data_IF_774514733879
#
_entry.id   IF_774514733879
#
_cell.length_a   1.000
_cell.length_b   1.000
_cell.length_c   1.000
_cell.angle_alpha   90.00
_cell.angle_beta   90.00
_cell.angle_gamma   90.00
#
_symmetry.space_group_name_H-M   'P 1'
#
loop_
_entity.id
_entity.type
_entity.pdbx_description
1 polymer ?
#
# COMPACT_ATOMS: atom_id res chain seq x y z
N UNK A 1 11.93 8.42 3.47
CA UNK A 1 12.13 9.26 3.62
C UNK A 1 11.38 10.12 4.87
N UNK A 2 12.24 10.96 5.04
CA UNK A 2 11.36 11.62 6.96
C UNK A 2 12.15 13.26 6.38
N UNK A 3 10.94 14.51 7.27
CA UNK A 3 10.87 15.56 7.24
C UNK A 3 10.60 15.89 8.66
N UNK A 4 11.00 16.65 9.93
CA UNK A 4 10.59 16.87 11.05
C UNK A 4 9.66 18.85 10.62
N UNK A 5 9.04 18.97 11.54
CA UNK A 5 7.83 20.12 11.13
C UNK A 5 9.12 21.46 11.02
N UNK A 6 10.80 21.26 11.63
CA UNK A 6 11.50 22.25 11.57
C UNK A 6 11.92 22.24 9.65
N UNK A 7 12.23 21.16 9.26
CA UNK A 7 12.40 21.17 7.90
C UNK A 7 10.87 21.15 6.97
N UNK A 8 9.99 21.03 7.04
CA UNK A 8 8.95 21.55 6.64
C UNK A 8 8.59 22.88 6.26
N UNK A 9 8.84 23.89 7.71
CA UNK A 9 8.87 25.29 7.81
C UNK A 9 9.62 25.72 6.82
N UNK A 10 10.59 25.18 6.26
CA UNK A 10 12.10 25.49 5.75
C UNK A 10 11.75 25.48 3.63
N UNK A 11 11.08 24.90 3.78
CA UNK A 11 10.79 24.31 2.60
C UNK A 11 9.87 25.22 1.77
N UNK A 12 9.78 25.53 0.33
CA UNK A 12 9.82 26.79 -0.24
C UNK A 12 8.03 26.64 -0.26
N UNK A 13 6.49 27.58 -1.00
CA UNK A 13 5.04 27.05 -0.45
C UNK A 13 5.10 25.99 -1.35
N UNK A 14 5.81 25.66 -2.45
CA UNK A 14 5.47 23.92 -2.99
C UNK A 14 6.87 23.75 -3.02
N UNK A 15 7.00 22.57 -3.15
CA UNK A 15 7.73 21.53 -3.00
C UNK A 15 7.69 19.74 -3.61
N UNK A 16 8.18 19.73 -4.76
CA UNK A 16 8.46 18.60 -5.51
C UNK A 16 9.56 17.42 -5.46
N UNK A 17 9.39 16.35 -5.47
CA UNK A 17 10.46 15.18 -4.98
C UNK A 17 9.78 14.29 -5.96
N UNK A 18 11.21 13.25 -5.75
CA UNK A 18 10.99 12.10 -6.42
C UNK A 18 12.16 11.11 -5.73
N UNK A 19 11.11 9.68 -5.33
CA UNK A 19 12.18 8.64 -3.86
C UNK A 19 12.14 7.34 -5.07
N UNK A 20 12.97 6.39 -4.83
CA UNK A 20 12.74 5.09 -4.95
C UNK A 20 13.00 4.53 -3.35
N UNK A 21 12.27 4.12 -3.04
CA UNK A 21 11.85 2.93 -1.44
C UNK A 21 11.94 1.51 -1.38
N UNK A 22 12.37 1.18 -0.71
CA UNK A 22 12.93 -0.29 -0.37
C UNK A 22 11.90 -0.55 0.98
N UNK A 23 11.21 -1.37 0.84
CA UNK A 23 10.58 -2.15 2.06
C UNK A 23 10.41 -3.61 2.34
N UNK A 24 11.28 -4.36 1.63
CA UNK A 24 11.85 -5.39 1.85
C UNK A 24 11.81 -6.32 3.16
N UNK A 25 12.14 -5.29 4.39
CA UNK A 25 12.05 -5.51 5.16
C UNK A 25 11.05 -5.42 6.02
N UNK A 26 9.69 -4.25 6.03
CA UNK A 26 7.97 -4.37 6.23
C UNK A 26 7.72 -5.60 5.39
N UNK A 27 7.50 -6.08 4.51
CA UNK A 27 7.14 -7.01 3.31
C UNK A 27 7.40 -8.53 4.45
N UNK A 28 8.54 -8.46 5.06
CA UNK A 28 8.75 -10.24 5.72
C UNK A 28 7.59 -10.47 7.03
N UNK A 29 6.91 -9.82 7.50
CA UNK A 29 5.60 -9.51 8.68
C UNK A 29 4.18 -9.77 7.40
N UNK A 30 3.93 -10.18 6.25
CA UNK A 30 2.92 -10.11 5.26
C UNK A 30 3.24 -11.37 4.73
N UNK A 31 2.44 -12.41 5.22
CA UNK A 31 2.43 -13.73 4.80
C UNK A 31 2.75 -14.29 3.00
N UNK A 32 1.63 -13.34 2.21
CA UNK A 32 1.43 -13.46 0.76
C UNK A 32 2.19 -12.55 -0.05
N UNK A 33 2.95 -11.40 0.80
CA UNK A 33 4.29 -10.43 -0.40
C UNK A 33 5.19 -11.61 -0.22
N UNK A 34 5.49 -12.45 -1.52
CA UNK A 34 6.88 -12.52 -1.91
C UNK A 34 7.83 -12.07 -1.81
N UNK A 35 7.71 -10.92 -3.02
CA UNK A 35 8.89 -9.89 -2.91
C UNK A 35 8.10 -8.43 -3.29
N UNK A 36 9.00 -7.53 -2.70
CA UNK A 36 8.20 -5.84 -2.79
C UNK A 36 9.70 -5.64 -3.92
N UNK A 37 9.59 -5.22 -4.98
CA UNK A 37 10.73 -4.62 -5.77
C UNK A 37 10.90 -2.83 -5.30
N UNK A 38 11.94 -2.38 -5.64
CA UNK A 38 11.88 -1.06 -5.68
C UNK A 38 10.75 -0.22 -5.86
N UNK A 39 10.05 0.58 -4.72
CA UNK A 39 8.60 1.36 -5.09
C UNK A 39 9.10 2.90 -5.24
N UNK A 40 8.48 3.14 -6.49
CA UNK A 40 8.42 4.28 -6.99
C UNK A 40 7.78 5.17 -7.04
N UNK A 41 8.16 6.39 -6.00
CA UNK A 41 7.53 7.65 -5.52
C UNK A 41 7.52 9.09 -6.06
N UNK A 42 7.02 9.73 -6.68
CA UNK A 42 6.55 11.16 -6.96
C UNK A 42 5.55 11.68 -6.16
N UNK A 43 6.19 13.34 -5.94
CA UNK A 43 5.12 13.93 -5.20
C UNK A 43 5.30 15.30 -5.02
N UNK A 44 4.00 15.91 -4.18
CA UNK A 44 4.50 17.22 -3.83
C UNK A 44 4.17 17.86 -2.57
N UNK A 45 5.13 18.51 -1.25
CA UNK A 45 4.24 19.35 -0.60
C UNK A 45 3.87 20.87 -0.26
N UNK A 46 2.57 20.92 -0.22
CA UNK A 46 2.18 22.19 0.10
C UNK A 46 1.77 22.82 1.17
N UNK A 47 2.61 24.18 1.08
CA UNK A 47 2.03 24.99 2.70
C UNK A 47 0.62 25.32 2.49
N UNK A 48 -0.12 24.88 3.43
CA UNK A 48 -1.45 25.44 3.73
C UNK A 48 -1.75 26.45 4.31
N UNK A 49 -0.27 26.34 5.59
CA UNK A 49 -0.33 27.52 6.14
C UNK A 49 0.62 26.72 7.28
N UNK A 50 1.12 28.03 8.06
CA UNK A 50 2.41 27.11 9.22
C UNK A 50 3.38 26.09 9.51
N UNK A 51 1.88 25.16 10.01
CA UNK A 51 2.05 23.67 10.40
C UNK A 51 1.20 22.71 9.71
N UNK A 52 0.82 23.47 8.48
CA UNK A 52 -0.12 22.19 7.77
C UNK A 52 0.10 22.18 6.62
N UNK A 53 0.01 21.02 5.80
CA UNK A 53 0.99 20.59 4.94
C UNK A 53 -0.27 19.51 3.78
N UNK A 54 0.02 20.32 2.60
CA UNK A 54 -0.75 19.14 1.59
C UNK A 54 -0.55 18.16 1.17
N UNK A 55 -0.69 16.96 1.16
CA UNK A 55 0.59 16.20 0.19
C UNK A 55 -0.09 15.83 -0.85
N UNK A 56 0.41 15.54 -1.82
CA UNK A 56 -0.15 14.65 -3.08
C UNK A 56 0.89 13.42 -3.51
N UNK A 57 0.70 12.46 -3.88
CA UNK A 57 1.55 11.68 -4.16
C UNK A 57 1.28 10.55 -5.44
N UNK A 58 1.82 9.96 -5.95
CA UNK A 58 1.85 8.93 -6.68
C UNK A 58 2.98 8.01 -6.67
N UNK A 59 2.86 6.91 -6.69
CA UNK A 59 3.20 5.64 -6.41
C UNK A 59 3.07 4.43 -7.21
N UNK A 60 4.48 3.93 -7.67
CA UNK A 60 4.11 2.97 -8.74
C UNK A 60 4.75 1.49 -8.53
N UNK A 61 4.35 0.65 -8.05
CA UNK A 61 4.88 -0.47 -7.62
C UNK A 61 4.44 -2.17 -7.82
N UNK A 62 5.57 -3.11 -8.54
CA UNK A 62 4.67 -4.09 -8.89
C UNK A 62 4.96 -5.31 -7.55
N UNK A 63 3.94 -5.38 -6.79
CA UNK A 63 4.42 -6.60 -5.85
C UNK A 63 4.36 -7.98 -6.80
N UNK A 64 5.33 -8.90 -6.23
CA UNK A 64 4.86 -10.09 -5.99
C UNK A 64 3.99 -10.72 -5.01
N UNK A 65 3.26 -11.43 -5.42
CA UNK A 65 2.29 -11.92 -4.41
C UNK A 65 1.94 -14.10 -4.40
N UNK A 66 1.92 -14.38 -3.56
CA UNK A 66 1.54 -15.44 -3.22
C UNK A 66 0.09 -15.97 -4.28
N UNK A 67 0.08 -16.84 -5.01
CA UNK A 67 -1.13 -17.26 -5.83
C UNK A 67 -2.09 -18.02 -4.23
N UNK A 68 -3.19 -17.63 -3.94
CA UNK A 68 -4.19 -18.57 -3.16
C UNK A 68 -4.43 -19.85 -3.21
N UNK A 69 -4.46 -20.04 -4.40
CA UNK A 69 -5.03 -21.17 -5.13
C UNK A 69 -3.41 -22.43 -5.10
N UNK A 70 -2.30 -21.88 -5.49
CA UNK A 70 -0.81 -22.47 -5.63
C UNK A 70 0.25 -22.16 -4.87
N UNK A 71 0.24 -21.18 -4.43
CA UNK A 71 1.14 -20.47 -3.72
C UNK A 71 2.39 -19.86 -5.11
N UNK A 72 2.10 -20.40 -6.28
CA UNK A 72 2.96 -20.13 -7.21
C UNK A 72 3.24 -18.54 -7.32
N UNK A 73 4.48 -17.54 -7.44
CA UNK A 73 4.35 -16.09 -7.48
C UNK A 73 3.26 -15.71 -8.36
N UNK A 74 2.93 -14.31 -8.05
CA UNK A 74 2.43 -13.57 -9.14
C UNK A 74 2.49 -12.29 -9.02
N UNK A 75 3.21 -11.46 -10.33
CA UNK A 75 2.87 -9.75 -10.46
C UNK A 75 1.90 -9.39 -10.51
N UNK A 76 1.69 -8.14 -9.62
CA UNK A 76 0.83 -7.25 -9.41
C UNK A 76 1.10 -5.92 -9.63
N UNK A 77 1.38 -5.72 -10.86
CA UNK A 77 1.08 -3.91 -10.81
C UNK A 77 0.60 -3.00 -9.78
N UNK A 78 0.73 -2.02 -8.97
CA UNK A 78 -0.68 -1.11 -8.34
C UNK A 78 0.18 -0.02 -9.05
N UNK A 79 -0.77 0.90 -9.13
CA UNK A 79 -0.37 2.91 -10.18
C UNK A 79 -1.17 3.25 -8.10
N UNK A 80 -0.71 3.90 -7.54
CA UNK A 80 -2.08 4.78 -6.21
C UNK A 80 -1.59 5.89 -6.81
N UNK A 81 -2.77 7.00 -6.50
CA UNK A 81 -2.48 8.35 -5.98
C UNK A 81 -3.11 8.29 -5.02
N UNK A 82 -2.25 9.36 -3.60
CA UNK A 82 -2.73 9.87 -2.35
C UNK A 82 -2.84 11.35 -2.11
N UNK A 83 -4.02 11.64 -1.96
CA UNK A 83 -4.05 13.28 -1.53
C UNK A 83 -4.25 13.45 -0.23
N UNK A 84 -3.72 14.14 0.95
CA UNK A 84 -3.78 13.86 2.26
C UNK A 84 -2.97 15.09 2.97
N UNK A 85 -4.18 15.50 4.18
CA UNK A 85 -3.17 16.64 4.57
C UNK A 85 -3.02 16.38 5.97
N UNK A 86 -1.73 17.11 6.43
CA UNK A 86 -0.69 17.02 7.80
C UNK A 86 -0.77 18.31 8.38
N UNK A 87 -0.73 18.28 9.82
CA UNK A 87 0.09 19.31 10.53
C UNK A 87 0.15 18.35 12.25
N UNK A 88 -0.20 19.77 12.91
CA UNK A 88 0.35 19.11 14.30
C UNK A 88 -1.30 20.10 15.26
N UNK A 89 -2.03 20.47 14.78
CA UNK A 89 -3.53 20.93 15.01
C UNK A 89 -4.41 20.46 14.37
N UNK A 90 -5.39 19.65 14.77
CA UNK A 90 -6.57 18.71 13.92
C UNK A 90 -7.41 20.27 13.23
N UNK A 91 -7.30 20.76 12.01
CA UNK A 91 -7.97 21.53 11.22
C UNK A 91 -9.46 20.94 11.09
N UNK A 92 -10.17 21.32 11.97
CA UNK A 92 -11.61 20.53 12.07
C UNK A 92 -12.61 20.80 10.80
N UNK A 93 -12.28 21.35 9.33
CA UNK A 93 -12.82 21.84 8.72
C UNK A 93 -12.14 20.58 7.51
N UNK A 94 -11.41 20.01 7.48
CA UNK A 94 -10.78 18.90 7.04
C UNK A 94 -10.84 17.79 7.57
N UNK A 95 -11.91 17.36 7.88
CA UNK A 95 -11.98 16.04 8.91
C UNK A 95 -11.95 14.81 8.23
N UNK A 96 -12.30 14.29 6.91
CA UNK A 96 -11.87 13.72 6.05
C UNK A 96 -10.24 13.92 5.68
N UNK A 97 -9.84 13.04 5.87
CA UNK A 97 -8.05 12.88 5.31
C UNK A 97 -7.11 13.39 5.97
N UNK A 98 -7.28 14.00 7.09
CA UNK A 98 -6.14 15.05 7.77
C UNK A 98 -5.46 13.94 9.21
N UNK A 99 -4.11 14.11 8.83
CA UNK A 99 -3.49 13.17 9.97
C UNK A 99 -2.55 14.10 10.56
N UNK A 100 -2.54 13.57 11.95
CA UNK A 100 -1.24 14.65 12.93
C UNK A 100 0.07 13.97 12.52
N UNK A 101 0.75 15.06 12.53
CA UNK A 101 2.15 15.02 12.73
C UNK A 101 2.79 14.31 13.81
N UNK A 102 2.80 12.86 14.20
CA UNK A 102 3.38 12.43 14.59
C UNK A 102 5.05 12.48 15.37
N UNK A 103 5.26 13.07 16.66
CA UNK A 103 6.25 13.65 16.99
C UNK A 103 7.11 14.65 16.11
N UNK A 104 6.13 15.31 15.51
CA UNK A 104 6.38 16.48 14.81
C UNK A 104 7.43 15.79 13.31
N UNK A 105 7.19 14.71 12.55
CA UNK A 105 7.61 14.60 12.00
C UNK A 105 6.75 13.72 11.03
N UNK A 106 6.43 14.15 9.71
CA UNK A 106 6.55 13.39 8.35
C UNK A 106 6.95 12.51 7.75
N UNK A 107 6.50 11.35 7.78
CA UNK A 107 6.99 10.05 7.74
C UNK A 107 6.70 9.25 6.41
N UNK A 108 7.19 9.41 5.08
CA UNK A 108 6.78 9.15 4.07
C UNK A 108 7.41 7.38 3.83
N UNK A 109 7.62 6.85 4.60
CA UNK A 109 8.14 5.56 4.45
C UNK A 109 7.20 4.91 5.00
N UNK A 110 6.53 5.56 6.25
CA UNK A 110 4.94 5.28 6.68
C UNK A 110 3.81 5.16 6.12
N UNK A 111 3.62 6.33 5.44
CA UNK A 111 2.37 6.91 4.62
C UNK A 111 2.45 6.08 3.61
N UNK A 112 3.97 5.79 2.58
CA UNK A 112 3.77 4.95 1.58
C UNK A 112 3.51 3.61 1.76
N UNK A 113 3.65 2.94 2.62
CA UNK A 113 4.14 1.45 3.19
C UNK A 113 2.19 1.45 3.01
N UNK A 114 1.93 2.23 4.02
CA UNK A 114 0.28 1.84 4.61
C UNK A 114 -0.55 2.21 3.40
N UNK A 115 -0.42 3.19 2.58
CA UNK A 115 -1.05 3.24 1.17
C UNK A 115 -0.95 1.80 0.53
N UNK A 116 0.39 1.39 0.06
CA UNK A 116 0.50 -0.77 -0.63
C UNK A 116 -0.24 -1.14 -0.05
N UNK A 117 -0.15 -1.80 1.63
CA UNK A 117 -0.71 -2.63 2.26
C UNK A 117 -2.53 -2.21 2.24
N UNK A 118 -3.24 -1.05 2.08
CA UNK A 118 -4.20 -0.57 2.30
C UNK A 118 -4.70 -1.34 0.51
N UNK A 119 -4.08 -1.00 -0.08
CA UNK A 119 -5.08 -1.31 -1.85
C UNK A 119 -4.12 -2.46 -2.48
N UNK A 120 -3.39 -3.20 -1.85
CA UNK A 120 -3.10 -4.48 -2.09
C UNK A 120 -4.11 -5.50 -2.13
N UNK A 121 -4.21 -6.35 -2.62
CA UNK A 121 -5.54 -7.40 -3.42
C UNK A 121 -5.53 -8.25 -1.72
N UNK A 122 -6.73 -8.50 -1.36
CA UNK A 122 -6.76 -9.63 -0.31
C UNK A 122 -6.73 -11.30 -0.83
N UNK A 123 -6.55 -11.27 -2.28
CA UNK A 123 -6.45 -12.68 -3.10
C UNK A 123 -6.27 -12.41 -4.57
N UNK A 124 -4.61 -12.93 -4.73
CA UNK A 124 -4.57 -13.15 -6.37
C UNK A 124 -4.76 -14.62 -6.96
N UNK A 125 -4.90 -14.78 -8.03
CA UNK A 125 -5.17 -15.65 -8.39
C UNK A 125 -4.27 -15.87 -9.52
N UNK A 126 -3.34 -16.66 -9.59
CA UNK A 126 -2.27 -17.08 -11.03
C UNK A 126 -3.02 -17.70 -12.22
N UNK A 127 -3.33 -16.97 -13.47
CA UNK A 127 -3.79 -17.22 -14.83
C UNK A 127 -4.10 -18.71 -15.09
N UNK A 128 -2.94 -19.61 -14.74
CA UNK A 128 -2.78 -21.16 -15.02
C UNK A 128 -3.05 -21.80 -13.59
N UNK A 129 -3.81 -20.78 -12.65
CA UNK A 129 -3.77 -21.81 -11.01
C UNK A 129 -4.47 -23.31 -11.64
N UNK A 130 -5.37 -23.55 -12.54
CA UNK A 130 -6.51 -24.91 -12.77
C UNK A 130 -5.34 -25.45 -13.17
N UNK A 131 -4.38 -25.52 -14.52
CA UNK A 131 -3.42 -26.02 -14.77
C UNK A 131 -2.35 -26.79 -14.09
N UNK A 132 -1.83 -25.32 -13.49
CA UNK A 132 -1.02 -25.90 -12.12
C UNK A 132 -1.54 -26.74 -11.50
N UNK A 133 -2.77 -26.51 -10.37
CA UNK A 133 -3.42 -27.72 -9.95
C UNK A 133 -3.67 -29.37 -10.57
N UNK A 134 -4.05 -29.54 -11.59
CA UNK A 134 -4.18 -30.27 -12.64
C UNK A 134 -2.89 -31.43 -12.85
N UNK A 135 -1.89 -30.73 -12.84
CA UNK A 135 -0.72 -31.44 -12.91
C UNK A 135 -0.31 -32.09 -12.24
N UNK A 136 -0.24 -31.55 -10.53
CA UNK A 136 -0.22 -32.14 -9.22
C UNK A 136 -1.36 -32.80 -8.98
N UNK A 137 -2.41 -33.43 -9.68
CA UNK A 137 -3.52 -34.18 -9.23
C UNK A 137 -4.50 -33.97 -8.44
N UNK A 138 -4.75 -32.32 -8.40
CA UNK A 138 -5.71 -31.98 -8.02
C UNK A 138 -6.36 -31.57 -8.97
N UNK A 139 -7.81 -32.07 -8.66
CA UNK A 139 -8.73 -31.31 -9.64
C UNK A 139 -10.55 -31.09 -8.73
N UNK A 140 -10.79 -29.86 -9.02
CA UNK A 140 -11.94 -29.34 -7.95
C UNK A 140 -13.45 -29.95 -8.63
N UNK A 141 -13.84 -31.35 -8.56
CA UNK A 141 -14.97 -31.67 -9.46
C UNK A 141 -16.35 -31.03 -9.14
N UNK A 142 -16.41 -29.70 -8.42
CA UNK A 142 -17.20 -28.83 -7.67
C UNK A 142 -18.23 -29.87 -6.58
N UNK A 143 -17.92 -31.16 -6.41
CA UNK A 143 -19.13 -31.89 -5.64
C UNK A 143 -19.02 -31.38 -4.08
N UNK A 144 -19.40 -30.31 -4.00
CA UNK A 144 -19.87 -30.48 -2.37
C UNK A 144 -21.37 -30.81 -2.93
N UNK A 145 -21.74 -31.75 -2.37
CA UNK A 145 -22.92 -32.36 -1.68
C UNK A 145 -23.38 -31.20 -1.07
N UNK A 146 -24.28 -30.63 -1.12
CA UNK A 146 -25.11 -30.08 0.00
C UNK A 146 -26.25 -30.69 0.40
N UNK A 147 -26.17 -32.17 1.03
CA UNK A 147 -26.83 -33.41 1.51
C UNK A 147 -26.64 -33.33 3.27
N UNK A 148 -25.68 -32.46 3.30
CA UNK A 148 -25.39 -32.46 5.08
C UNK A 148 -25.78 -31.02 6.07
N UNK A 149 -26.30 -29.73 4.54
CA UNK A 149 -27.00 -28.75 5.34
C UNK A 149 -28.33 -28.94 5.72
N UNK A 150 -29.18 -30.29 5.29
CA UNK A 150 -30.71 -30.36 5.58
C UNK A 150 -30.79 -31.05 6.89
N UNK A 151 -30.17 -31.72 7.74
CA UNK A 151 -30.67 -32.48 8.74
C UNK A 151 -30.08 -31.61 9.93
N UNK A 152 -30.98 -30.43 10.52
CA UNK A 152 -31.25 -29.91 11.94
C UNK A 152 -32.29 -29.61 12.02
#
# INVERSE_FOLDING_TARGET
MKWTLGQLRKLPESYDFSAVMDFTKESENIDDILEIPDVKVEGSITHKNLDSFYLNLTIDVTLVLACAKTLEPVDYPMHLEIEEWHGIDVDRSEEEDYYLLENNVLNLDEIVWSAILINKPIRVIHERAEEILAKQGITFDGSYSDDNLSKK
#
